data_IF_650244678531
#
_entry.id   IF_650244678531
#
_cell.length_a   1.000
_cell.length_b   1.000
_cell.length_c   1.000
_cell.angle_alpha   90.00
_cell.angle_beta   90.00
_cell.angle_gamma   90.00
#
_symmetry.space_group_name_H-M   'P 1'
#
loop_
_entity.id
_entity.type
_entity.pdbx_description
1 polymer ?
#
# COMPACT_ATOMS: atom_id res chain seq x y z
N UNK A 1 2.15 -16.41 -23.56
CA UNK A 1 1.25 -15.58 -22.72
C UNK A 1 -0.57 -15.68 -23.64
N UNK A 2 -1.43 -16.29 -23.64
CA UNK A 2 -2.63 -16.32 -23.96
C UNK A 2 -3.33 -15.08 -24.31
N UNK A 3 -3.71 -15.19 -26.11
CA UNK A 3 -4.73 -13.84 -26.43
C UNK A 3 -5.76 -13.79 -25.84
N UNK A 4 -6.38 -14.60 -24.86
CA UNK A 4 -7.52 -14.63 -24.56
C UNK A 4 -7.33 -13.66 -23.21
N UNK A 5 -6.35 -13.51 -22.68
CA UNK A 5 -6.07 -12.58 -21.46
C UNK A 5 -5.93 -10.69 -21.96
N UNK A 6 -5.14 -10.82 -22.87
CA UNK A 6 -4.45 -9.95 -23.05
C UNK A 6 -5.19 -8.79 -24.17
N UNK A 7 -6.64 -9.27 -25.22
CA UNK A 7 -6.81 -8.62 -26.33
C UNK A 7 -8.20 -8.25 -25.62
N UNK A 8 -8.35 -6.86 -26.01
CA UNK A 8 -9.39 -5.97 -26.02
C UNK A 8 -10.34 -6.05 -26.73
N UNK A 9 -11.63 -6.52 -26.48
CA UNK A 9 -12.89 -6.51 -27.47
C UNK A 9 -13.55 -5.33 -26.62
N UNK A 10 -15.12 -5.74 -27.04
CA UNK A 10 -16.07 -4.70 -26.80
C UNK A 10 -16.61 -5.31 -25.61
N UNK A 11 -16.44 -6.36 -25.23
CA UNK A 11 -16.89 -7.28 -23.88
C UNK A 11 -15.82 -7.67 -22.65
N UNK A 12 -14.55 -6.66 -23.28
CA UNK A 12 -12.98 -7.55 -22.50
C UNK A 12 -12.31 -5.87 -22.07
N UNK A 13 -11.69 -5.77 -21.19
CA UNK A 13 -11.25 -4.94 -20.65
C UNK A 13 -9.62 -4.92 -21.37
N UNK A 14 -8.93 -6.22 -21.80
CA UNK A 14 -7.75 -6.92 -22.46
C UNK A 14 -6.70 -6.75 -21.17
N UNK A 15 -5.60 -6.04 -21.26
CA UNK A 15 -4.12 -6.50 -20.28
C UNK A 15 -4.14 -4.69 -19.26
N UNK A 16 -4.82 -4.27 -19.91
CA UNK A 16 -4.64 -2.66 -18.92
C UNK A 16 -5.51 -2.44 -18.04
N UNK A 17 -5.42 -2.09 -16.71
CA UNK A 17 -6.27 -1.81 -15.62
C UNK A 17 -5.87 -0.82 -14.75
N UNK A 18 -6.76 -0.27 -14.24
CA UNK A 18 -7.15 0.93 -13.44
C UNK A 18 -6.05 0.80 -12.05
N UNK A 19 -5.44 0.39 -11.80
CA UNK A 19 -4.97 0.22 -9.98
C UNK A 19 -4.77 1.55 -9.15
N UNK A 20 -4.26 1.14 -7.88
CA UNK A 20 -3.90 1.93 -6.78
C UNK A 20 -2.44 1.72 -5.69
N UNK A 21 -1.11 2.20 -6.26
CA UNK A 21 0.12 1.50 -6.32
C UNK A 21 0.50 2.28 -4.97
N UNK A 22 0.99 1.38 -4.20
CA UNK A 22 2.20 2.50 -3.13
C UNK A 22 3.14 2.82 -3.99
N UNK A 23 3.77 4.00 -3.30
CA UNK A 23 4.84 4.67 -4.02
C UNK A 23 5.72 5.53 -3.15
N UNK A 24 6.67 4.86 -2.99
CA UNK A 24 7.84 5.92 -1.94
C UNK A 24 8.24 7.17 -2.46
N UNK A 25 8.24 8.11 -1.71
CA UNK A 25 8.73 9.57 -1.67
C UNK A 25 9.79 9.84 -0.94
N UNK A 26 10.89 10.70 -1.03
CA UNK A 26 12.26 11.28 -0.21
C UNK A 26 11.67 11.93 0.98
N UNK A 27 10.63 12.69 1.00
CA UNK A 27 10.02 12.82 2.12
C UNK A 27 8.43 13.70 2.63
N UNK A 28 8.04 13.85 3.71
CA UNK A 28 6.71 14.42 3.80
C UNK A 28 5.72 15.37 2.89
N UNK A 29 7.02 15.55 1.96
CA UNK A 29 6.17 16.89 0.99
C UNK A 29 5.53 15.93 -0.01
N UNK A 30 6.05 14.97 -0.42
CA UNK A 30 4.83 13.24 -1.30
C UNK A 30 5.74 14.29 -2.81
N UNK A 31 6.51 15.10 -2.86
CA UNK A 31 6.83 15.72 -4.39
C UNK A 31 7.81 15.00 -5.20
N UNK A 32 8.69 14.53 -4.31
CA UNK A 32 9.82 13.46 -5.12
C UNK A 32 9.97 12.56 -5.13
N UNK A 33 9.12 11.73 -6.16
CA UNK A 33 9.24 9.83 -6.21
C UNK A 33 10.44 9.53 -6.60
N UNK A 34 10.98 8.29 -5.45
CA UNK A 34 12.12 7.11 -5.48
C UNK A 34 11.63 6.33 -6.04
N UNK A 35 12.33 6.13 -7.60
CA UNK A 35 11.89 5.09 -8.44
C UNK A 35 12.20 3.54 -7.99
N UNK A 36 11.40 3.00 -7.98
CA UNK A 36 11.44 1.58 -7.80
C UNK A 36 12.35 0.84 -8.44
N UNK A 37 13.18 -0.09 -8.11
CA UNK A 37 14.05 -1.45 -8.73
C UNK A 37 12.55 -1.78 -10.21
N UNK A 38 13.35 -1.90 -11.21
CA UNK A 38 12.90 -2.15 -12.76
C UNK A 38 11.58 -3.72 -12.27
N UNK A 39 12.43 -4.75 -11.54
CA UNK A 39 12.04 -5.49 -11.24
C UNK A 39 10.93 -5.84 -9.89
N UNK A 40 10.51 -4.62 -9.71
CA UNK A 40 9.59 -5.09 -8.48
C UNK A 40 7.58 -4.96 -9.27
N UNK A 41 7.96 -4.48 -10.63
CA UNK A 41 6.84 -4.46 -11.24
C UNK A 41 5.21 -3.79 -9.96
N UNK A 42 4.41 -4.22 -9.67
CA UNK A 42 3.41 -3.56 -9.30
C UNK A 42 3.37 -3.14 -7.95
N UNK A 43 4.39 -3.91 -6.92
CA UNK A 43 4.27 -4.34 -6.02
C UNK A 43 5.47 -2.94 -5.35
N UNK A 44 4.15 -2.36 -4.04
CA UNK A 44 4.97 -1.49 -3.28
C UNK A 44 6.11 -1.24 -2.88
N UNK A 45 6.88 -0.09 -1.97
CA UNK A 45 8.02 0.08 -1.68
C UNK A 45 8.82 -1.09 -0.49
N UNK A 46 9.86 -1.72 -0.57
CA UNK A 46 10.54 -2.66 0.69
C UNK A 46 10.76 -1.80 1.83
N UNK A 47 9.95 -1.60 3.15
CA UNK A 47 9.88 -1.32 4.37
C UNK A 47 10.70 -2.37 5.11
N UNK A 48 12.04 -1.86 5.54
CA UNK A 48 12.90 -2.78 6.49
C UNK A 48 13.46 -2.11 8.00
N UNK A 49 13.40 -2.95 8.73
CA UNK A 49 13.94 -2.17 10.10
C UNK A 49 14.57 -3.62 10.91
N UNK A 50 15.28 -3.64 12.17
CA UNK A 50 15.80 -4.56 12.70
C UNK A 50 15.15 -5.13 14.21
N UNK A 51 15.59 -5.79 14.68
CA UNK A 51 14.02 -6.14 16.03
C UNK A 51 14.90 -4.66 17.02
N UNK A 52 13.71 -4.24 17.42
CA UNK A 52 14.51 -2.90 18.65
C UNK A 52 13.53 -1.95 17.56
N UNK A 53 13.50 -2.07 16.21
CA UNK A 53 13.15 -0.44 15.66
C UNK A 53 11.66 -0.06 15.78
N UNK A 54 11.88 1.12 15.97
CA UNK A 54 10.58 2.16 15.90
C UNK A 54 10.03 2.51 14.42
N UNK A 55 9.51 2.10 13.50
CA UNK A 55 9.26 1.97 12.34
C UNK A 55 8.25 3.18 12.14
N UNK A 56 9.01 5.05 11.04
CA UNK A 56 7.62 5.66 11.37
C UNK A 56 7.03 5.77 9.79
N UNK A 57 6.01 5.19 9.56
CA UNK A 57 5.13 5.86 8.06
C UNK A 57 4.00 7.06 8.11
N UNK A 58 4.88 7.62 7.24
CA UNK A 58 4.40 8.82 6.87
C UNK A 58 3.44 8.29 5.45
N UNK A 59 2.24 8.31 5.74
CA UNK A 59 0.99 7.89 4.54
C UNK A 59 0.62 8.84 4.02
N UNK A 60 0.26 9.61 2.73
CA UNK A 60 -0.76 10.49 1.94
C UNK A 60 -1.64 9.02 0.96
N UNK A 61 -3.07 9.31 1.28
CA UNK A 61 -3.44 8.38 0.44
C UNK A 61 -4.09 10.21 -0.90
N UNK A 62 -3.79 9.82 -1.85
CA UNK A 62 -3.91 10.53 -3.09
C UNK A 62 -4.77 9.62 -4.50
N UNK A 63 -5.64 8.87 -3.50
CA UNK A 63 -6.38 8.30 -4.36
C UNK A 63 -7.64 8.25 -4.33
N UNK A 64 -8.76 8.39 -5.52
CA UNK A 64 -10.24 8.85 -4.95
C UNK A 64 -11.43 8.31 -4.35
N UNK A 65 -10.64 7.03 -3.38
CA UNK A 65 -11.35 6.33 -2.51
C UNK A 65 -10.42 6.29 -0.93
N UNK A 66 -10.98 6.12 0.09
CA UNK A 66 -9.65 5.85 1.61
C UNK A 66 -9.53 4.57 1.42
N UNK A 67 -7.70 4.45 1.58
CA UNK A 67 -7.59 3.70 1.95
C UNK A 67 -6.13 3.88 3.11
N UNK A 68 -6.28 3.02 3.79
CA UNK A 68 -4.65 2.88 5.12
C UNK A 68 -3.87 1.80 4.42
N UNK A 69 -3.30 1.53 5.67
CA UNK A 69 -1.86 0.70 5.80
C UNK A 69 -2.51 -0.23 6.82
N UNK A 70 -2.12 -1.93 6.85
CA UNK A 70 -2.56 -2.36 7.76
C UNK A 70 -1.02 -3.07 7.80
N UNK A 71 0.53 -2.89 8.92
CA UNK A 71 1.41 -3.95 8.73
C UNK A 71 1.46 -4.86 9.51
N UNK A 72 2.25 -6.31 9.17
CA UNK A 72 2.03 -7.54 9.19
C UNK A 72 3.43 -7.88 10.14
N UNK A 73 3.55 -8.81 10.81
CA UNK A 73 5.10 -8.69 11.54
C UNK A 73 5.62 -8.03 12.38
N UNK A 74 5.27 -6.81 13.06
CA UNK A 74 5.36 -5.72 13.58
C UNK A 74 3.89 -5.57 14.84
N UNK A 75 4.47 -4.82 16.15
CA UNK A 75 3.63 -4.56 17.20
C UNK A 75 3.12 -3.45 16.67
N UNK A 76 2.03 -2.79 16.58
CA UNK A 76 1.40 -1.52 16.12
C UNK A 76 0.42 -1.31 17.60
N UNK A 77 0.19 -0.24 17.71
CA UNK A 77 -1.08 0.83 18.52
C UNK A 77 -2.13 0.87 17.63
N UNK A 78 -2.90 0.61 18.41
CA UNK A 78 -4.64 0.37 17.67
C UNK A 78 -4.75 1.16 16.63
N UNK A 79 -4.40 2.44 17.06
CA UNK A 79 -4.41 3.88 16.47
C UNK A 79 -4.08 3.80 14.64
N UNK A 80 -2.79 2.93 14.88
CA UNK A 80 -1.90 2.32 13.66
C UNK A 80 -2.36 1.16 13.07
N UNK A 81 -3.04 0.60 13.16
CA UNK A 81 -3.91 -0.65 12.75
C UNK A 81 -4.09 -0.60 11.37
N UNK A 82 -5.05 0.55 10.71
CA UNK A 82 -5.43 0.75 9.30
C UNK A 82 -6.71 1.09 9.65
N UNK A 83 -7.59 1.35 8.24
CA UNK A 83 -8.89 1.49 8.30
C UNK A 83 -10.05 0.95 9.54
N UNK A 84 -10.43 1.24 10.32
CA UNK A 84 -11.75 1.35 11.42
C UNK A 84 -12.19 -0.32 11.05
N UNK A 85 -11.74 -1.22 11.65
CA UNK A 85 -12.42 -2.34 12.34
C UNK A 85 -13.03 -1.94 13.19
N UNK A 86 -14.48 -1.52 13.41
CA UNK A 86 -15.32 -1.38 14.64
C UNK A 86 -15.14 -2.48 15.78
N UNK A 87 -13.90 -2.47 16.47
CA UNK A 87 -13.56 -3.56 17.36
C UNK A 87 -14.16 -2.65 18.73
N UNK A 88 -15.56 -3.53 19.61
CA UNK A 88 -16.01 -3.26 20.30
C UNK A 88 -14.68 -3.51 21.34
N UNK A 89 -14.66 -2.13 22.12
CA UNK A 89 -13.95 -2.01 23.55
C UNK A 89 -14.37 -2.94 24.59
N UNK A 90 -13.15 -3.74 24.68
CA UNK A 90 -13.23 -4.68 26.00
C UNK A 90 -11.78 -5.43 25.71
N UNK A 91 -10.14 -4.66 26.63
CA UNK A 91 -10.54 -4.92 28.40
C UNK A 91 -9.36 -4.01 29.00
N UNK A 92 -9.48 -3.81 30.20
CA UNK A 92 -8.66 -2.97 31.16
C UNK A 92 -7.16 -3.41 30.74
N UNK A 93 -6.63 -2.60 31.82
CA UNK A 93 -4.86 -2.44 32.20
C UNK A 93 -4.72 -1.25 32.39
#
# INVERSE_FOLDING_TARGET
ISDRLIQTTEYRIGSVYKKVKLKQFTDGSFRREIKPAPWMGYVGPTIKGETGDVLYVHFRNLASRPYGLHPHGVQYFKDSEGPLHKDHKLILG
#
